data_IF_687569772964
#
_entry.id   IF_687569772964
#
_cell.length_a   1.000
_cell.length_b   1.000
_cell.length_c   1.000
_cell.angle_alpha   90.00
_cell.angle_beta   90.00
_cell.angle_gamma   90.00
#
_symmetry.space_group_name_H-M   'P 1'
#
loop_
_entity.id
_entity.type
_entity.pdbx_description
1 polymer ?
#
# COMPACT_ATOMS: atom_id res chain seq x y z
N UNK A 1 -10.39 -35.00 44.09
CA UNK A 1 -11.57 -34.99 42.62
C UNK A 1 -10.23 -34.81 41.27
N UNK A 2 -10.23 -35.62 40.64
CA UNK A 2 -9.22 -35.29 39.34
C UNK A 2 -10.03 -35.69 38.43
N UNK A 3 -10.10 -34.80 37.19
CA UNK A 3 -11.08 -34.63 35.95
C UNK A 3 -10.03 -34.60 34.91
N UNK A 4 -9.91 -35.60 34.04
CA UNK A 4 -8.83 -35.65 32.98
C UNK A 4 -10.18 -35.45 32.12
N UNK A 5 -9.46 -34.39 30.80
CA UNK A 5 -10.11 -34.27 29.60
C UNK A 5 -10.09 -35.58 28.45
N UNK A 6 -11.49 -35.74 27.60
CA UNK A 6 -11.18 -36.48 26.38
C UNK A 6 -11.62 -35.39 25.11
N UNK A 7 -10.82 -35.07 24.43
CA UNK A 7 -11.53 -34.27 23.21
C UNK A 7 -11.24 -35.29 22.19
N UNK A 8 -12.38 -35.41 21.56
CA UNK A 8 -11.93 -36.09 20.03
C UNK A 8 -12.92 -36.04 19.04
N UNK A 9 -12.00 -35.59 17.65
CA UNK A 9 -12.39 -35.04 16.73
C UNK A 9 -12.33 -35.60 15.48
N UNK A 10 -13.63 -35.78 14.57
CA UNK A 10 -14.05 -36.95 13.57
C UNK A 10 -13.39 -36.91 12.43
N UNK A 11 -13.10 -37.55 11.56
CA UNK A 11 -12.00 -37.98 10.49
C UNK A 11 -13.06 -37.45 8.84
N UNK A 12 -11.78 -36.43 8.55
CA UNK A 12 -12.66 -36.36 7.16
C UNK A 12 -12.33 -37.36 5.90
N UNK A 13 -14.08 -38.12 5.18
CA UNK A 13 -13.67 -39.03 3.87
C UNK A 13 -13.60 -38.31 3.01
N UNK A 14 -12.76 -38.83 2.38
CA UNK A 14 -12.40 -38.31 0.58
C UNK A 14 -13.23 -38.93 -0.16
N UNK A 15 -14.27 -38.14 -0.92
CA UNK A 15 -15.08 -38.88 -1.94
C UNK A 15 -14.94 -38.13 -3.15
N UNK A 16 -14.76 -38.57 -3.76
CA UNK A 16 -14.33 -38.53 -5.73
C UNK A 16 -15.36 -38.63 -6.19
N UNK A 17 -15.61 -37.25 -6.95
CA UNK A 17 -16.87 -37.15 -7.76
C UNK A 17 -16.12 -37.07 -9.61
N UNK A 18 -17.28 -38.10 -10.23
CA UNK A 18 -17.36 -38.49 -11.41
C UNK A 18 -17.82 -37.58 -12.24
N UNK A 19 -17.24 -37.11 -13.34
CA UNK A 19 -17.97 -36.49 -14.55
C UNK A 19 -17.19 -36.83 -16.03
N UNK A 20 -18.07 -37.73 -16.68
CA UNK A 20 -17.69 -38.15 -17.86
C UNK A 20 -18.63 -37.31 -18.49
N UNK A 21 -17.84 -36.45 -19.54
CA UNK A 21 -18.85 -36.03 -20.53
C UNK A 21 -18.26 -36.50 -22.09
N UNK A 22 -18.58 -36.75 -23.17
CA UNK A 22 -17.94 -37.03 -24.38
C UNK A 22 -17.30 -36.20 -25.19
N UNK A 23 -15.97 -36.46 -25.88
CA UNK A 23 -15.74 -35.90 -26.59
C UNK A 23 -16.15 -36.98 -27.85
N UNK A 24 -16.22 -35.84 -28.96
CA UNK A 24 -16.54 -36.36 -30.51
C UNK A 24 -15.23 -36.14 -31.17
N UNK A 25 -14.42 -36.72 -31.71
CA UNK A 25 -14.19 -35.93 -33.14
C UNK A 25 -14.33 -35.96 -34.71
N UNK A 26 -14.64 -35.32 -35.04
CA UNK A 26 -15.08 -35.12 -36.88
C UNK A 26 -13.69 -34.58 -37.04
N UNK A 27 -12.40 -35.47 -37.57
CA UNK A 27 -11.82 -35.13 -38.65
C UNK A 27 -12.06 -35.13 -39.66
N UNK A 28 -11.87 -34.03 -40.94
CA UNK A 28 -12.10 -34.14 -42.24
C UNK A 28 -11.38 -33.67 -43.11
N UNK A 29 -10.15 -34.81 -43.26
CA UNK A 29 -9.28 -34.29 -44.38
C UNK A 29 -9.89 -33.30 -45.71
N UNK A 30 -9.88 -32.48 -46.19
CA UNK A 30 -9.94 -32.65 -47.90
C UNK A 30 -8.57 -31.79 -48.40
N UNK A 31 -8.43 -31.98 -49.90
CA UNK A 31 -6.76 -31.81 -49.97
C UNK A 31 -6.96 -30.13 -50.85
N UNK A 32 -5.25 -29.48 -50.76
CA UNK A 32 -5.34 -28.80 -51.53
C UNK A 32 -4.74 -28.53 -53.11
N UNK A 33 -5.60 -27.94 -53.92
CA UNK A 33 -5.66 -27.86 -55.38
C UNK A 33 -5.49 -26.47 -55.54
N UNK A 34 -3.91 -26.32 -56.31
CA UNK A 34 -3.63 -25.50 -56.58
C UNK A 34 -4.14 -25.12 -58.37
N UNK A 35 -5.19 -24.40 -58.71
CA UNK A 35 -5.29 -24.27 -60.03
C UNK A 35 -5.16 -22.73 -60.24
N UNK A 36 -4.57 -22.36 -61.28
CA UNK A 36 -3.83 -21.31 -62.34
C UNK A 36 -4.97 -19.85 -62.45
N UNK A 37 -4.64 -18.87 -62.27
CA UNK A 37 -5.30 -17.40 -62.54
C UNK A 37 -5.71 -17.35 -63.96
N UNK A 38 -6.44 -16.94 -64.40
CA UNK A 38 -7.13 -16.30 -65.84
C UNK A 38 -8.14 -15.21 -64.80
N UNK A 39 -7.80 -13.93 -65.72
CA UNK A 39 -8.67 -12.61 -65.49
C UNK A 39 -9.89 -12.63 -66.03
N UNK A 40 -10.67 -12.01 -65.22
CA UNK A 40 -11.86 -11.19 -66.04
C UNK A 40 -12.11 -9.83 -64.99
N UNK A 41 -12.32 -9.02 -65.40
CA UNK A 41 -12.59 -7.63 -64.93
C UNK A 41 -13.76 -7.68 -65.07
N UNK A 42 -14.86 -7.21 -64.11
CA UNK A 42 -16.18 -6.70 -64.46
C UNK A 42 -16.43 -5.38 -63.04
N UNK A 43 -17.22 -4.37 -63.74
CA UNK A 43 -17.44 -3.09 -63.10
C UNK A 43 -17.91 -3.55 -61.58
N UNK A 44 -17.81 -2.03 -60.60
CA UNK A 44 -19.00 -0.94 -60.06
C UNK A 44 -19.05 -2.02 -58.89
N UNK A 45 -18.64 -1.10 -57.73
CA UNK A 45 -19.57 -1.11 -56.49
C UNK A 45 -18.78 0.30 -55.26
N UNK A 46 -19.42 0.96 -55.60
CA UNK A 46 -19.85 2.06 -54.71
C UNK A 46 -18.77 2.11 -53.45
N UNK A 47 -17.99 3.22 -53.50
CA UNK A 47 -16.98 3.42 -52.57
C UNK A 47 -18.25 4.12 -51.21
N UNK A 48 -18.17 3.20 -50.46
CA UNK A 48 -18.95 3.52 -48.94
C UNK A 48 -17.45 3.90 -48.16
N UNK A 49 -16.78 5.72 -48.28
CA UNK A 49 -16.09 6.27 -47.38
C UNK A 49 -17.08 5.95 -45.75
N UNK A 50 -15.99 4.88 -45.38
CA UNK A 50 -16.04 4.26 -43.95
C UNK A 50 -14.79 5.52 -43.02
N UNK A 51 -15.28 6.94 -43.50
CA UNK A 51 -14.91 7.19 -41.90
C UNK A 51 -14.73 6.63 -40.71
N UNK A 52 -14.31 5.78 -40.44
CA UNK A 52 -13.69 4.78 -39.43
C UNK A 52 -12.96 5.76 -38.09
N UNK A 53 -13.56 6.77 -37.50
CA UNK A 53 -12.69 7.41 -36.79
C UNK A 53 -12.20 5.85 -35.79
N UNK A 54 -11.13 5.35 -35.76
CA UNK A 54 -11.09 4.75 -34.57
C UNK A 54 -10.80 5.70 -33.24
N UNK A 55 -11.72 5.37 -32.31
CA UNK A 55 -12.10 6.20 -30.76
C UNK A 55 -10.71 5.46 -30.37
N UNK A 56 -9.60 6.22 -30.99
CA UNK A 56 -8.39 6.23 -29.30
C UNK A 56 -9.21 6.83 -28.15
N UNK A 57 -9.51 6.22 -27.28
CA UNK A 57 -10.26 6.94 -26.11
C UNK A 57 -8.12 6.54 -25.52
N UNK A 58 -7.38 7.13 -25.92
CA UNK A 58 -6.06 7.83 -25.29
C UNK A 58 -6.94 8.38 -23.83
N UNK A 59 -6.77 7.24 -22.78
CA UNK A 59 -7.15 7.82 -21.54
C UNK A 59 -5.61 8.91 -21.45
N UNK A 60 -6.67 10.15 -20.90
CA UNK A 60 -5.69 11.25 -20.29
C UNK A 60 -4.38 10.56 -19.64
N UNK A 61 -3.34 10.71 -20.11
CA UNK A 61 -1.95 10.19 -19.59
C UNK A 61 -1.98 10.64 -18.03
N UNK A 62 -2.43 10.29 -17.03
CA UNK A 62 -2.71 10.92 -15.54
C UNK A 62 -1.25 11.04 -14.98
N UNK A 63 -0.62 11.70 -15.74
CA UNK A 63 0.89 12.17 -15.22
C UNK A 63 0.68 12.97 -14.19
N UNK A 64 1.80 11.41 -12.99
CA UNK A 64 1.08 12.67 -11.54
C UNK A 64 2.77 13.56 -11.45
N UNK A 65 2.38 15.16 -11.41
CA UNK A 65 3.58 15.61 -11.42
C UNK A 65 3.61 16.24 -9.95
N UNK A 66 2.58 16.34 -9.21
CA UNK A 66 2.37 16.89 -7.76
C UNK A 66 2.90 16.15 -6.83
N UNK A 67 3.35 14.81 -7.07
CA UNK A 67 3.47 13.87 -5.83
C UNK A 67 4.66 13.67 -5.30
N UNK A 68 5.12 13.85 -4.08
CA UNK A 68 6.77 13.56 -3.60
C UNK A 68 7.06 12.01 -3.61
N UNK A 69 7.64 11.44 -4.06
CA UNK A 69 8.30 10.01 -3.76
C UNK A 69 9.40 10.52 -2.42
N UNK A 70 9.52 9.79 -1.43
CA UNK A 70 10.03 9.31 -0.32
C UNK A 70 10.73 7.93 -0.36
N UNK A 71 12.20 7.31 -1.13
CA UNK A 71 12.45 6.21 -1.76
C UNK A 71 13.53 5.90 -0.70
N UNK A 72 13.84 4.43 -0.12
CA UNK A 72 14.51 4.57 0.62
C UNK A 72 15.01 4.88 2.04
N UNK A 73 14.30 5.54 2.61
CA UNK A 73 14.42 6.19 4.08
C UNK A 73 14.95 5.58 4.92
N UNK A 74 15.91 5.40 5.39
CA UNK A 74 16.46 4.50 6.30
C UNK A 74 15.31 4.70 7.62
N UNK A 75 15.13 3.80 8.10
CA UNK A 75 14.73 3.22 9.86
C UNK A 75 15.63 3.19 10.12
N UNK A 76 15.60 2.10 11.48
CA UNK A 76 16.46 2.35 12.61
C UNK A 76 17.11 1.22 11.86
N UNK A 77 18.04 1.18 12.00
CA UNK A 77 19.00 -0.25 10.83
C UNK A 77 19.79 -0.90 12.00
N UNK A 78 19.80 -0.30 13.48
CA UNK A 78 20.63 -0.72 14.28
C UNK A 78 19.46 -1.88 14.92
N UNK A 79 18.22 -1.72 15.16
CA UNK A 79 17.69 -2.86 15.68
C UNK A 79 17.40 -4.06 15.39
N UNK A 80 17.52 -4.79 16.12
CA UNK A 80 16.64 -6.37 15.67
C UNK A 80 15.76 -6.59 16.37
N UNK A 81 14.38 -7.89 16.37
CA UNK A 81 13.36 -8.48 16.91
C UNK A 81 14.34 -10.18 17.44
N UNK A 82 14.90 -10.15 16.58
CA UNK A 82 15.80 -11.56 17.04
C UNK A 82 17.21 -11.74 17.92
N UNK A 83 17.46 -12.65 17.93
CA UNK A 83 18.62 -13.16 18.49
C UNK A 83 20.09 -13.17 17.82
N UNK A 84 21.46 -12.10 18.27
CA UNK A 84 22.55 -12.76 17.53
C UNK A 84 22.64 -12.35 15.86
N UNK A 85 21.88 -11.27 15.64
CA UNK A 85 21.74 -10.72 14.04
C UNK A 85 23.30 -9.76 14.29
N UNK A 86 24.04 -10.09 13.50
CA UNK A 86 25.37 -9.36 12.76
C UNK A 86 24.78 -7.71 12.78
N UNK A 87 25.50 -6.96 13.30
CA UNK A 87 25.88 -5.51 13.47
C UNK A 87 24.46 -4.74 14.24
N UNK A 88 23.69 -5.95 14.76
CA UNK A 88 22.46 -4.80 15.37
C UNK A 88 21.90 -5.99 16.87
N UNK A 89 21.53 -4.73 17.45
CA UNK A 89 21.39 -4.98 18.78
C UNK A 89 19.86 -5.32 19.10
N UNK A 90 19.47 -6.33 19.84
CA UNK A 90 18.26 -6.91 19.79
C UNK A 90 17.83 -6.00 21.46
N UNK A 91 16.85 -5.17 20.42
CA UNK A 91 15.79 -4.13 21.47
C UNK A 91 15.00 -3.57 20.86
N UNK A 92 13.68 -2.79 21.12
CA UNK A 92 12.59 -2.03 20.25
C UNK A 92 13.69 -1.10 19.33
N UNK A 93 12.77 -1.06 18.16
CA UNK A 93 13.47 -0.23 17.02
C UNK A 93 12.26 1.17 17.99
N UNK A 94 13.52 2.52 17.78
CA UNK A 94 13.71 3.94 17.60
C UNK A 94 12.46 4.08 16.81
N UNK A 95 11.51 4.86 17.39
CA UNK A 95 10.84 5.80 16.52
C UNK A 95 11.31 6.93 15.55
N UNK A 96 10.68 7.11 14.32
CA UNK A 96 11.58 8.27 13.49
C UNK A 96 10.39 8.87 12.75
N UNK A 97 10.58 10.09 13.27
CA UNK A 97 9.08 10.96 12.81
C UNK A 97 9.76 11.10 11.52
N UNK A 98 8.52 12.13 10.49
CA UNK A 98 8.88 12.60 9.39
C UNK A 98 8.11 14.08 9.08
N UNK A 99 8.17 14.96 8.48
CA UNK A 99 7.52 16.26 8.16
C UNK A 99 7.01 16.20 6.93
N UNK A 100 6.02 16.55 6.36
CA UNK A 100 5.85 16.50 4.82
C UNK A 100 6.15 17.63 4.67
N UNK A 101 6.75 19.18 4.80
CA UNK A 101 6.71 20.19 4.35
C UNK A 101 8.25 20.27 4.45
N UNK A 102 8.81 19.66 4.65
CA UNK A 102 10.66 19.83 4.72
C UNK A 102 11.30 18.91 4.77
N UNK A 103 10.64 17.27 4.39
CA UNK A 103 11.18 16.05 4.63
C UNK A 103 11.90 16.07 5.76
N UNK A 104 12.08 16.74 6.96
CA UNK A 104 12.53 16.41 7.92
C UNK A 104 12.45 14.69 8.85
N UNK A 105 13.75 14.31 8.84
CA UNK A 105 13.59 12.97 9.92
C UNK A 105 14.27 13.37 11.56
N UNK A 106 13.75 12.65 12.43
CA UNK A 106 14.13 12.28 13.52
C UNK A 106 13.81 11.03 13.92
N UNK A 107 15.32 10.38 15.09
CA UNK A 107 14.93 9.42 15.26
C UNK A 107 15.37 9.80 16.65
N UNK A 108 14.15 9.34 17.42
CA UNK A 108 13.88 9.28 18.82
C UNK A 108 14.36 8.03 19.80
N UNK A 109 15.57 8.50 20.07
CA UNK A 109 16.06 7.21 21.24
C UNK A 109 16.04 7.30 22.66
N UNK A 110 15.89 8.91 23.30
CA UNK A 110 16.02 8.85 24.93
C UNK A 110 15.06 9.80 24.95
N UNK A 111 14.65 9.66 26.21
CA UNK A 111 14.11 10.34 26.95
C UNK A 111 13.54 12.20 26.82
N UNK A 112 15.22 12.45 26.55
CA UNK A 112 15.66 14.07 26.16
C UNK A 112 14.88 14.05 24.75
N UNK A 113 14.98 13.47 23.66
CA UNK A 113 14.47 13.10 22.41
C UNK A 113 13.52 13.44 22.14
N UNK A 114 12.44 12.72 23.14
CA UNK A 114 11.22 12.48 23.32
C UNK A 114 10.23 14.18 24.20
N UNK A 115 11.09 14.46 24.83
CA UNK A 115 10.49 16.03 25.35
C UNK A 115 10.88 16.95 24.54
N UNK A 116 11.80 16.64 23.64
CA UNK A 116 12.26 18.02 22.90
C UNK A 116 11.20 18.06 21.44
N UNK A 117 11.40 16.83 21.06
CA UNK A 117 10.75 16.77 19.57
C UNK A 117 9.19 16.31 19.70
N UNK A 118 8.52 15.55 20.37
CA UNK A 118 7.19 15.00 20.06
C UNK A 118 6.28 15.65 20.72
N UNK A 119 6.76 16.65 21.38
CA UNK A 119 5.68 18.11 21.72
C UNK A 119 5.55 19.27 20.94
N UNK A 120 6.12 19.22 19.78
CA UNK A 120 5.89 19.90 18.48
C UNK A 120 4.79 19.98 17.75
N UNK A 121 4.86 20.57 16.59
CA UNK A 121 4.18 20.26 15.53
C UNK A 121 4.84 20.08 14.51
N UNK A 122 5.95 19.96 14.22
CA UNK A 122 6.89 20.37 13.37
C UNK A 122 7.14 18.71 12.47
N UNK A 123 6.27 18.26 12.98
CA UNK A 123 6.05 16.42 12.04
C UNK A 123 4.86 15.87 12.02
N UNK A 124 4.84 14.98 11.27
CA UNK A 124 3.50 14.44 10.85
C UNK A 124 2.96 13.28 10.98
N UNK A 125 4.12 12.52 10.79
CA UNK A 125 3.99 11.10 11.08
C UNK A 125 5.04 10.59 11.81
N UNK A 126 5.11 9.33 12.48
CA UNK A 126 6.11 9.04 13.39
C UNK A 126 6.04 7.64 12.58
N UNK A 127 7.26 6.61 12.37
CA UNK A 127 7.37 5.27 11.85
C UNK A 127 7.81 4.73 13.22
N UNK A 128 7.75 3.65 13.37
CA UNK A 128 7.14 2.73 15.01
C UNK A 128 7.54 1.39 14.78
N UNK A 129 7.45 1.43 16.06
CA UNK A 129 7.69 0.02 16.41
C UNK A 129 8.20 -1.31 15.46
N UNK A 130 8.33 -3.09 15.34
CA UNK A 130 8.95 -3.55 14.31
C UNK A 130 9.28 -2.88 13.18
N UNK A 131 10.48 -2.71 12.73
CA UNK A 131 10.90 -2.38 11.50
C UNK A 131 10.64 -1.09 11.16
N UNK A 132 10.09 -0.14 11.99
CA UNK A 132 9.66 1.16 11.70
C UNK A 132 8.01 0.98 11.28
N UNK A 133 7.39 0.07 10.73
CA UNK A 133 6.42 -0.83 10.04
C UNK A 133 4.97 0.15 10.33
N UNK A 134 5.23 0.64 11.47
CA UNK A 134 3.89 1.45 11.82
C UNK A 134 4.21 2.56 11.78
N UNK A 135 3.16 3.08 11.05
CA UNK A 135 3.11 4.66 10.97
C UNK A 135 2.01 5.48 11.60
N UNK A 136 2.07 6.16 12.72
CA UNK A 136 1.17 7.06 13.50
C UNK A 136 0.74 8.39 12.77
N UNK A 137 0.01 8.92 13.60
CA UNK A 137 -0.06 10.88 12.98
C UNK A 137 0.46 11.45 13.77
N UNK A 138 0.48 12.73 13.58
CA UNK A 138 0.91 13.71 15.20
C UNK A 138 -0.17 14.00 16.18
N UNK A 139 -0.85 13.60 16.90
CA UNK A 139 -1.61 14.38 17.67
C UNK A 139 -1.82 14.31 19.06
N UNK A 140 -1.97 15.30 19.83
CA UNK A 140 -2.22 15.68 20.97
C UNK A 140 -2.92 14.73 21.79
N UNK A 141 -4.70 14.12 21.06
CA UNK A 141 -5.85 13.78 22.38
C UNK A 141 -5.52 12.47 21.79
N UNK A 142 -5.10 12.04 21.11
CA UNK A 142 -4.57 10.24 21.07
C UNK A 142 -3.38 9.94 21.96
N UNK A 143 -4.07 9.14 23.13
CA UNK A 143 -3.05 8.15 24.04
C UNK A 143 -2.42 7.47 23.67
N UNK A 144 -1.07 7.14 23.64
CA UNK A 144 -0.55 6.24 23.50
C UNK A 144 -0.15 6.18 21.87
N UNK A 145 0.07 7.59 21.36
CA UNK A 145 0.46 7.52 20.64
C UNK A 145 2.21 8.95 20.62
N UNK A 146 3.11 9.01 20.13
CA UNK A 146 4.22 9.82 20.22
C UNK A 146 4.34 11.23 20.52
N UNK A 147 2.39 11.26 19.59
CA UNK A 147 2.41 13.19 19.79
C UNK A 147 1.39 13.11 21.00
N UNK A 148 1.30 12.60 21.78
CA UNK A 148 0.11 12.40 22.73
C UNK A 148 0.62 13.64 23.68
N UNK A 149 -0.54 15.04 23.88
CA UNK A 149 -0.17 15.91 25.14
C UNK A 149 0.59 16.91 24.10
N UNK A 150 0.95 16.52 22.83
CA UNK A 150 1.79 17.67 21.77
C UNK A 150 0.26 18.35 21.37
N UNK A 151 0.88 19.57 20.19
CA UNK A 151 -0.22 20.72 19.61
C UNK A 151 -1.03 19.85 18.75
N UNK A 152 -0.09 19.00 18.31
CA UNK A 152 -0.93 18.34 16.53
C UNK A 152 -2.51 17.82 16.66
N UNK A 153 -3.01 17.98 15.21
CA UNK A 153 -4.51 17.33 15.15
C UNK A 153 -4.24 16.13 13.99
N UNK A 154 -3.51 16.00 14.11
CA UNK A 154 -3.03 14.87 12.84
C UNK A 154 -4.28 13.31 12.90
N UNK A 155 -4.53 13.27 12.11
CA UNK A 155 -5.79 11.75 12.04
C UNK A 155 -5.83 11.37 10.77
N UNK A 156 -5.59 9.67 10.57
CA UNK A 156 -5.72 8.73 9.20
C UNK A 156 -6.72 8.40 8.91
N UNK A 157 -7.62 8.36 7.77
CA UNK A 157 -8.50 7.84 7.25
C UNK A 157 -7.69 6.46 6.41
N UNK A 158 -8.21 5.64 6.05
CA UNK A 158 -8.11 4.47 5.31
C UNK A 158 -8.81 4.62 3.81
N UNK A 159 -8.49 4.93 2.79
CA UNK A 159 -9.19 4.86 1.67
C UNK A 159 -9.13 3.29 0.81
N UNK A 160 -9.46 2.61 0.92
CA UNK A 160 -9.79 1.57 -0.62
C UNK A 160 -9.72 2.22 -2.21
N UNK A 161 -8.93 2.78 -2.06
CA UNK A 161 -8.45 2.91 -3.75
C UNK A 161 -6.95 2.91 -3.83
N UNK A 162 -6.62 2.87 -5.01
CA UNK A 162 -5.78 3.67 -5.93
C UNK A 162 -5.51 4.87 -5.58
N UNK A 163 -4.12 5.25 -5.34
CA UNK A 163 -3.24 6.50 -5.38
C UNK A 163 -3.94 8.30 -5.75
N UNK A 164 -3.94 7.46 -7.21
CA UNK A 164 -4.28 8.43 -8.38
C UNK A 164 -5.83 8.49 -8.58
N UNK A 165 -6.85 7.57 -7.45
CA UNK A 165 -8.04 7.95 -7.70
C UNK A 165 -8.81 8.59 -6.51
N UNK A 166 -7.42 9.25 -5.31
CA UNK A 166 -7.94 9.79 -4.49
C UNK A 166 -7.93 11.41 -4.61
N UNK A 167 -8.91 11.51 -5.19
CA UNK A 167 -8.86 13.07 -5.73
C UNK A 167 -9.64 14.03 -4.68
N UNK A 168 -9.92 14.11 -3.46
CA UNK A 168 -10.60 14.82 -2.46
C UNK A 168 -10.75 13.90 -0.71
N UNK A 169 -10.23 15.09 -0.06
CA UNK A 169 -10.09 14.59 1.46
C UNK A 169 -11.55 14.39 1.51
N UNK A 170 -11.75 14.28 2.88
CA UNK A 170 -13.23 13.91 3.78
C UNK A 170 -13.35 15.03 4.46
N UNK A 171 -14.52 15.75 4.60
CA UNK A 171 -14.41 16.18 5.73
C UNK A 171 -13.77 16.38 7.05
N UNK A 172 -14.13 17.20 8.05
CA UNK A 172 -13.53 16.76 9.32
C UNK A 172 -14.55 16.19 10.00
N UNK A 173 -15.74 16.47 9.59
CA UNK A 173 -16.68 15.49 10.62
C UNK A 173 -16.20 13.77 10.21
N UNK A 174 -15.78 13.17 9.11
CA UNK A 174 -15.70 12.08 8.61
C UNK A 174 -14.13 11.67 9.35
N UNK A 175 -13.36 12.46 9.98
CA UNK A 175 -12.13 12.49 10.30
C UNK A 175 -12.50 12.32 12.05
N UNK A 176 -13.29 12.72 12.61
CA UNK A 176 -13.83 12.65 13.72
C UNK A 176 -14.68 11.27 14.75
N UNK A 177 -15.58 10.80 13.34
CA UNK A 177 -16.69 9.78 13.18
C UNK A 177 -14.72 8.11 12.93
N UNK A 178 -14.47 8.11 12.09
CA UNK A 178 -13.90 6.84 10.84
C UNK A 178 -12.25 7.50 11.40
N UNK A 179 -11.88 8.94 11.93
CA UNK A 179 -10.18 8.48 11.78
C UNK A 179 -9.72 7.60 12.86
N UNK A 180 -8.72 7.25 12.14
CA UNK A 180 -7.67 6.43 13.27
C UNK A 180 -6.35 6.83 13.88
N UNK A 181 -5.29 6.77 14.33
CA UNK A 181 -4.46 7.39 14.71
C UNK A 181 -3.26 7.01 14.09
N UNK A 182 -2.83 6.06 13.75
CA UNK A 182 -2.49 5.36 12.55
C UNK A 182 -2.44 4.08 12.65
N UNK A 183 -1.64 3.41 11.43
CA UNK A 183 -1.96 2.25 10.74
C UNK A 183 -0.57 1.52 10.69
N UNK A 184 -0.58 -0.29 10.89
CA UNK A 184 0.52 -1.28 11.05
C UNK A 184 0.05 -2.51 9.86
N UNK A 185 0.19 -3.64 10.84
CA UNK A 185 -0.10 -4.50 10.66
C UNK A 185 -1.45 -5.17 10.56
N UNK A 186 -1.85 -5.04 9.03
CA UNK A 186 -3.41 -6.03 8.91
C UNK A 186 -3.50 -7.05 9.13
N UNK A 187 -3.96 -7.54 10.34
CA UNK A 187 -4.58 -8.63 10.11
C UNK A 187 -5.80 -9.76 10.21
N UNK A 188 -6.29 -9.10 8.01
CA UNK A 188 -7.45 -9.52 7.82
C UNK A 188 -8.54 -8.57 8.30
N UNK A 189 -8.21 -7.58 9.07
CA UNK A 189 -9.26 -6.61 9.46
C UNK A 189 -9.63 -5.27 8.92
N UNK A 190 -9.00 -5.11 7.72
CA UNK A 190 -8.58 -3.80 6.88
C UNK A 190 -8.27 -2.79 7.59
N UNK A 191 -7.75 -2.91 8.49
CA UNK A 191 -7.05 -1.32 9.50
C UNK A 191 -5.59 -1.69 9.24
N UNK A 192 -4.87 -2.44 8.54
CA UNK A 192 -3.42 -2.05 8.45
C UNK A 192 -2.98 -1.02 6.90
N UNK A 193 -1.69 -1.36 6.78
CA UNK A 193 -0.79 -1.16 5.26
C UNK A 193 -0.11 -2.24 4.70
N UNK A 194 0.07 -3.44 5.38
CA UNK A 194 0.82 -3.96 5.41
C UNK A 194 0.06 -6.05 5.75
N UNK A 195 0.58 -6.91 4.91
CA UNK A 195 0.10 -7.76 5.65
C UNK A 195 1.58 -8.56 5.80
N UNK A 196 1.63 -9.28 7.15
CA UNK A 196 3.05 -9.77 7.55
C UNK A 196 2.62 -11.83 7.65
N UNK A 197 3.69 -12.42 6.86
CA UNK A 197 3.34 -13.90 6.67
C UNK A 197 4.67 -14.56 7.88
N UNK A 198 4.08 -14.99 8.19
CA UNK A 198 4.51 -16.04 9.54
C UNK A 198 5.76 -16.83 9.39
N UNK A 199 5.38 -17.36 7.88
CA UNK A 199 5.76 -18.45 7.30
C UNK A 199 7.15 -18.03 6.45
N UNK A 200 7.49 -17.52 6.30
CA UNK A 200 8.53 -16.62 5.31
C UNK A 200 8.67 -15.13 5.94
N UNK A 201 8.42 -14.17 6.63
CA UNK A 201 8.49 -13.24 7.62
C UNK A 201 8.94 -12.20 6.36
N UNK A 202 7.91 -12.43 5.62
CA UNK A 202 7.80 -11.03 4.34
C UNK A 202 6.62 -10.14 4.69
N UNK A 203 6.88 -8.56 4.68
CA UNK A 203 5.53 -7.78 4.50
C UNK A 203 5.31 -7.62 3.66
N UNK A 204 4.20 -7.29 2.96
CA UNK A 204 3.49 -7.13 1.75
C UNK A 204 2.39 -5.91 1.79
N UNK A 205 2.56 -5.00 0.85
CA UNK A 205 1.61 -3.63 1.33
C UNK A 205 0.69 -4.21 0.73
N UNK A 206 -0.90 -3.73 1.32
CA UNK A 206 -1.79 -4.14 0.58
C UNK A 206 -2.37 -3.11 -0.60
N UNK A 207 -2.37 -3.86 -1.58
CA UNK A 207 -2.78 -2.98 -2.53
C UNK A 207 -3.78 -1.82 -2.73
N UNK A 208 -3.81 -1.13 -3.56
CA UNK A 208 -5.36 -0.19 -4.03
C UNK A 208 -5.62 0.77 -2.42
N UNK A 209 -4.98 1.36 -1.70
CA UNK A 209 -4.63 1.06 -0.30
C UNK A 209 -4.37 2.61 -0.20
N UNK A 210 -4.83 3.98 -0.34
CA UNK A 210 -4.27 5.08 0.42
C UNK A 210 -4.65 5.46 1.46
N UNK A 211 -4.10 6.50 2.18
CA UNK A 211 -3.82 7.24 3.49
C UNK A 211 -4.73 8.60 2.99
N UNK A 212 -5.66 8.96 3.71
CA UNK A 212 -5.71 10.29 4.04
C UNK A 212 -5.31 10.96 5.39
N UNK A 213 -4.70 11.84 5.57
CA UNK A 213 -3.98 12.57 6.63
C UNK A 213 -4.37 13.83 6.87
N UNK A 214 -4.98 13.74 7.70
CA UNK A 214 -5.06 15.48 8.42
C UNK A 214 -3.56 15.92 9.16
N UNK A 215 -2.60 16.40 8.82
CA UNK A 215 -1.12 16.62 9.05
C UNK A 215 -1.40 17.75 11.09
N UNK A 216 -0.24 17.60 11.22
CA UNK A 216 -0.15 17.70 12.58
C UNK A 216 -1.00 19.61 13.14
N UNK A 217 -0.49 20.17 11.45
CA UNK A 217 -0.98 21.64 11.13
C UNK A 217 -2.49 21.72 10.75
N UNK A 218 -3.32 20.66 10.50
CA UNK A 218 -4.50 20.46 10.01
C UNK A 218 -4.84 20.50 8.46
N UNK A 219 -3.61 20.74 7.67
CA UNK A 219 -3.56 20.31 6.23
C UNK A 219 -3.84 18.94 5.75
N UNK A 220 -4.55 18.90 4.70
CA UNK A 220 -4.79 17.60 3.95
C UNK A 220 -3.72 16.85 3.25
N UNK A 221 -3.25 15.49 3.09
CA UNK A 221 -2.17 14.94 2.61
C UNK A 221 -3.00 13.82 1.85
N UNK A 222 -2.51 13.05 0.46
CA UNK A 222 -2.73 12.09 0.57
C UNK A 222 -1.61 11.10 0.53
N UNK A 223 -1.15 10.14 0.93
CA UNK A 223 0.00 8.81 1.34
C UNK A 223 -0.43 7.68 0.72
N UNK A 224 0.44 7.39 0.20
CA UNK A 224 1.02 5.68 -0.01
C UNK A 224 2.09 5.02 0.60
N UNK A 225 1.61 4.22 1.34
CA UNK A 225 2.95 3.19 1.86
C UNK A 225 3.31 2.12 1.00
N UNK A 226 4.68 1.96 0.60
CA UNK A 226 5.01 1.14 -0.74
C UNK A 226 5.57 -0.29 -0.29
N UNK A 227 6.75 0.34 1.29
CA UNK A 227 7.45 -1.00 1.03
C UNK A 227 8.43 -1.00 2.44
N UNK A 228 8.81 -1.27 3.01
CA UNK A 228 10.01 -1.79 4.31
C UNK A 228 11.38 -2.09 3.23
N UNK A 229 11.61 -2.76 2.10
CA UNK A 229 12.67 -3.10 1.56
C UNK A 229 13.69 -2.13 0.99
N UNK A 230 14.74 -2.23 0.91
CA UNK A 230 15.67 -1.11 0.46
C UNK A 230 15.67 -1.36 -1.33
N UNK A 231 15.53 -0.76 -2.00
CA UNK A 231 15.49 -0.64 -3.29
C UNK A 231 14.32 -0.44 -4.47
N UNK A 232 13.21 -0.46 -3.58
CA UNK A 232 11.64 -0.83 -3.79
C UNK A 232 11.44 -1.95 -4.89
N UNK A 233 11.85 -3.22 -4.31
CA UNK A 233 11.44 -4.36 -5.03
C UNK A 233 10.32 -4.50 -5.23
N UNK A 234 9.84 -4.59 -6.60
CA UNK A 234 8.64 -5.15 -7.04
C UNK A 234 8.12 -6.50 -6.63
N UNK A 235 8.70 -7.53 -6.24
CA UNK A 235 8.48 -8.51 -5.32
C UNK A 235 9.47 -9.15 -4.35
N UNK A 236 9.45 -9.07 -3.10
CA UNK A 236 10.10 -9.47 -2.07
C UNK A 236 10.22 -11.22 -1.75
N UNK A 237 11.36 -11.81 -2.47
CA UNK A 237 11.29 -13.01 -2.03
C UNK A 237 12.05 -14.15 -1.21
N UNK A 238 12.84 -13.27 -0.68
CA UNK A 238 13.88 -13.69 0.79
C UNK A 238 13.46 -12.59 1.81
N UNK A 239 13.94 -13.21 2.91
CA UNK A 239 13.87 -12.80 3.93
C UNK A 239 14.84 -11.74 4.74
N UNK A 240 16.21 -12.21 4.03
CA UNK A 240 17.08 -11.44 4.48
C UNK A 240 17.41 -10.35 3.81
N UNK A 241 16.53 -9.83 2.51
CA UNK A 241 15.98 -7.91 1.70
C UNK A 241 16.40 -7.14 2.50
N UNK A 242 17.19 -6.00 2.33
CA UNK A 242 17.94 -5.36 3.42
C UNK A 242 16.64 -3.92 3.89
N UNK A 243 16.10 -4.10 5.54
CA UNK A 243 15.47 -3.74 5.68
C UNK A 243 15.62 -3.06 7.06
N UNK A 244 15.18 -1.90 8.16
CA UNK A 244 14.23 -1.54 7.47
C UNK A 244 14.46 0.21 6.43
N UNK A 245 13.78 -0.43 5.37
CA UNK A 245 14.19 1.28 4.04
C UNK A 245 12.96 1.65 3.86
N UNK A 246 11.98 2.63 4.41
CA UNK A 246 10.71 3.01 3.85
C UNK A 246 10.93 3.84 2.28
N UNK A 247 9.64 3.46 1.93
CA UNK A 247 9.36 3.93 0.95
C UNK A 247 8.04 4.26 0.68
N UNK A 248 7.26 5.61 0.32
CA UNK A 248 6.27 6.24 0.18
C UNK A 248 6.26 7.22 -0.43
N UNK A 249 4.82 7.48 -0.59
CA UNK A 249 4.56 8.56 -1.80
C UNK A 249 3.60 9.55 -0.92
N UNK A 250 3.81 10.91 -1.25
CA UNK A 250 2.76 11.55 -0.93
C UNK A 250 2.96 13.16 -1.72
N UNK A 251 1.22 13.50 -1.40
CA UNK A 251 0.85 14.91 -1.63
C UNK A 251 0.07 15.42 -0.53
N UNK A 252 1.13 16.40 -0.25
CA UNK A 252 0.26 17.86 0.90
C UNK A 252 -0.74 18.43 -0.08
N UNK A 253 -1.71 19.34 -0.08
CA UNK A 253 -2.25 19.88 0.04
C UNK A 253 -2.04 21.51 0.14
N UNK A 254 -1.91 22.52 -0.30
CA UNK A 254 -1.26 24.00 0.43
C UNK A 254 -1.78 24.74 0.67
N UNK A 255 -3.05 24.81 -0.06
CA UNK A 255 -4.30 26.18 -0.38
C UNK A 255 -5.25 25.59 0.39
N UNK A 256 -5.09 24.99 2.05
CA UNK A 256 -6.37 24.90 2.71
C UNK A 256 -7.68 24.21 2.39
N UNK A 257 -7.85 23.56 1.15
CA UNK A 257 -8.73 23.10 0.32
C UNK A 257 -8.55 21.70 0.95
N UNK A 258 -9.54 20.70 -0.01
CA UNK A 258 -9.77 19.32 0.18
C UNK A 258 -9.32 18.39 -0.95
N UNK A 259 -8.97 19.24 -2.03
CA UNK A 259 -8.10 18.63 -3.36
C UNK A 259 -7.19 18.03 -2.99
N UNK A 260 -7.14 17.04 -3.47
CA UNK A 260 -5.72 15.94 -3.79
C UNK A 260 -5.28 15.67 -5.28
N UNK A 261 -5.74 16.10 -5.74
CA UNK A 261 -5.84 15.55 -7.40
C UNK A 261 -4.21 16.12 -7.48
N UNK A 262 -3.32 15.07 -8.24
CA UNK A 262 -1.84 15.24 -8.66
C UNK A 262 -1.87 15.28 -10.24
N UNK A 263 -2.65 14.67 -11.01
CA UNK A 263 -2.77 14.62 -12.25
C UNK A 263 -3.71 15.47 -12.91
#
# INVERSE_FOLDING_TARGET
MRLSGNNSYPKRNNGEIPWKVAISPKVVNAPLQFCSMKYTVVLSAVILLMAACSKDKTSPDLTDSKSVTVLDMPGDLGASMGDNVDGKEKRPFYSITFHFSDKQTRMIKTTADSLQYLKNADWDLAFTKEYNSYVVTNNGTIAGTPGYGGPGVGRMMIIEKPYDQVLEAPGDAEFVQKGIAGVGWDSGNGYGWYFYSLSNHICVPVRNRTFIVKTAAGKFAKLALLNIYKGNPPVVTDLFWPAPYLTFKYFVQEDGSRNLRTN
#
